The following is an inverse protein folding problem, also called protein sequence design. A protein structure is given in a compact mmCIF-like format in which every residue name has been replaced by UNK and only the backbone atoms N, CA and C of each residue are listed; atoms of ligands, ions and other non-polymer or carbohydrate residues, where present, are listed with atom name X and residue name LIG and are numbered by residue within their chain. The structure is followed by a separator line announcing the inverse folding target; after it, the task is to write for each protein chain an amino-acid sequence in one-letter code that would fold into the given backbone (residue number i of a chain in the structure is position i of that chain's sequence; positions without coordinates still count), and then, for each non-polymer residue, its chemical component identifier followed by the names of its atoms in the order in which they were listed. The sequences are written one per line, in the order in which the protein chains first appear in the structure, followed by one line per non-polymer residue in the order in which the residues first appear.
data_IF_220868393419
#
_entry.id   IF_220868393419
#
_cell.length_a   1.000
_cell.length_b   1.000
_cell.length_c   1.000
_cell.angle_alpha   90.00
_cell.angle_beta   90.00
_cell.angle_gamma   90.00
#
_symmetry.space_group_name_H-M   'P 1'
#
loop_
_entity.id
_entity.type
_entity.pdbx_description
1 polymer ?
#
# COMPACT_ATOMS: atom_id res chain seq x y z
N UNK A 1 11.49 16.16 18.12
CA UNK A 1 11.25 15.54 17.34
C UNK A 1 12.72 15.16 16.40
N UNK A 2 13.99 15.87 16.34
CA UNK A 2 15.28 15.73 15.37
C UNK A 2 16.14 14.04 16.12
N UNK A 3 15.64 13.73 17.07
CA UNK A 3 16.25 12.13 18.38
C UNK A 3 15.46 11.18 17.48
N UNK A 4 13.88 11.45 17.66
CA UNK A 4 13.20 10.64 17.28
C UNK A 4 13.42 10.07 15.60
N UNK A 5 13.29 11.26 14.74
CA UNK A 5 13.73 11.14 13.07
C UNK A 5 15.12 9.99 13.03
N UNK A 6 15.86 10.62 13.85
CA UNK A 6 16.97 9.43 13.84
C UNK A 6 16.53 8.02 14.40
N UNK A 7 16.43 8.30 15.27
CA UNK A 7 15.83 6.22 15.88
C UNK A 7 14.74 5.84 14.87
N UNK A 8 13.94 6.42 13.83
CA UNK A 8 13.57 5.98 13.10
C UNK A 8 14.06 5.21 11.82
N UNK A 9 15.21 6.45 11.41
CA UNK A 9 15.95 5.99 10.25
C UNK A 9 17.21 5.18 10.71
N UNK A 10 17.37 4.48 12.12
CA UNK A 10 18.13 3.70 12.30
C UNK A 10 17.06 2.15 12.69
N UNK A 11 16.22 2.10 12.50
CA UNK A 11 15.12 1.35 12.62
C UNK A 11 15.37 1.06 11.06
N UNK A 12 14.63 1.42 10.05
CA UNK A 12 14.46 1.37 9.29
C UNK A 12 15.66 0.73 8.37
N UNK A 13 17.04 1.28 8.81
CA UNK A 13 17.96 1.02 8.41
C UNK A 13 18.43 -0.81 8.37
N UNK A 14 18.09 -1.35 10.19
CA UNK A 14 18.15 -2.72 10.40
C UNK A 14 17.14 -3.26 9.49
N UNK A 15 16.00 -2.86 9.65
CA UNK A 15 14.61 -3.69 8.59
C UNK A 15 14.97 -3.99 7.10
N UNK A 16 16.05 -3.31 6.96
CA UNK A 16 15.92 -3.39 5.55
C UNK A 16 17.74 -4.45 5.13
N UNK A 17 18.00 -4.95 5.85
CA UNK A 17 18.90 -5.76 5.97
C UNK A 17 18.35 -7.52 5.98
N UNK A 18 18.70 -8.09 4.61
CA UNK A 18 17.77 -9.07 4.24
C UNK A 18 18.34 -10.39 5.20
N UNK A 19 16.89 -11.24 5.50
CA UNK A 19 16.70 -12.20 5.97
C UNK A 19 17.33 -12.51 7.08
N UNK A 20 17.31 -11.84 8.32
CA UNK A 20 17.51 -11.17 9.61
C UNK A 20 16.25 -11.20 10.74
N UNK A 21 16.75 -11.94 11.73
CA UNK A 21 15.64 -12.00 12.99
C UNK A 21 15.70 -10.52 13.37
N UNK A 22 16.72 -9.73 13.37
CA UNK A 22 17.01 -8.20 13.65
C UNK A 22 15.97 -7.80 12.68
N UNK A 23 16.45 -7.66 11.60
CA UNK A 23 15.38 -7.01 10.56
C UNK A 23 13.96 -7.04 10.78
N UNK A 24 13.36 -8.35 10.69
CA UNK A 24 12.06 -8.31 11.42
C UNK A 24 11.35 -7.98 12.74
N UNK A 25 12.18 -7.84 13.67
CA UNK A 25 12.15 -7.44 14.53
C UNK A 25 12.28 -5.65 14.93
N UNK A 26 13.38 -5.02 14.21
CA UNK A 26 13.39 -3.49 13.93
C UNK A 26 12.00 -3.05 13.30
N UNK A 27 11.59 -3.94 12.42
CA UNK A 27 10.56 -3.67 11.46
C UNK A 27 9.26 -3.21 12.44
N UNK A 28 9.15 -4.63 13.15
CA UNK A 28 8.27 -4.55 14.21
C UNK A 28 8.19 -2.93 15.03
N UNK A 29 9.00 -3.03 16.03
CA UNK A 29 9.61 -2.06 16.43
C UNK A 29 9.55 -0.66 16.08
N UNK A 30 9.78 -0.08 15.07
CA UNK A 30 9.56 1.00 14.14
C UNK A 30 7.82 1.12 13.78
N UNK A 31 7.16 0.32 13.47
CA UNK A 31 5.43 0.43 13.44
C UNK A 31 4.96 0.66 14.63
N UNK A 32 5.05 -0.37 15.87
CA UNK A 32 5.00 -0.33 17.31
C UNK A 32 5.25 1.25 18.23
N UNK A 33 6.31 1.74 17.53
CA UNK A 33 6.66 3.19 18.05
C UNK A 33 6.09 4.22 17.34
N UNK A 34 5.56 4.06 16.26
CA UNK A 34 4.70 4.88 15.38
C UNK A 34 3.57 5.00 15.95
N UNK A 35 2.69 4.14 16.06
CA UNK A 35 1.60 3.62 16.42
C UNK A 35 1.34 4.26 17.63
N UNK A 36 2.29 3.45 18.56
CA UNK A 36 1.94 3.95 20.09
C UNK A 36 2.02 5.07 20.02
N UNK A 37 2.90 5.89 19.83
CA UNK A 37 3.24 7.96 19.40
C UNK A 37 2.81 8.72 18.72
N UNK A 38 1.98 8.24 17.49
CA UNK A 38 1.03 8.82 17.36
C UNK A 38 0.85 10.13 17.09
N UNK A 39 0.17 10.55 18.49
CA UNK A 39 -0.10 11.64 19.17
C UNK A 39 0.80 12.81 19.44
N UNK A 40 2.11 12.20 19.85
CA UNK A 40 3.29 13.18 19.69
C UNK A 40 3.80 13.55 18.79
N UNK A 41 3.64 13.19 17.36
CA UNK A 41 4.12 13.79 16.48
C UNK A 41 3.16 15.46 16.03
N UNK A 42 3.65 16.27 15.14
CA UNK A 42 3.08 17.00 14.44
C UNK A 42 2.68 16.61 13.13
N UNK A 43 1.68 16.85 12.32
CA UNK A 43 1.69 17.24 10.97
C UNK A 43 2.83 16.88 10.40
N UNK A 44 3.71 18.10 10.60
CA UNK A 44 4.88 18.43 9.43
C UNK A 44 6.01 17.42 9.99
N UNK A 45 5.83 16.80 11.29
CA UNK A 45 6.49 16.04 11.43
C UNK A 45 6.20 14.62 10.81
N UNK A 46 5.06 13.84 11.16
CA UNK A 46 4.51 13.22 10.22
C UNK A 46 4.91 12.74 8.66
N UNK A 47 4.89 14.18 8.01
CA UNK A 47 5.29 14.44 6.49
C UNK A 47 7.02 14.00 6.33
N UNK A 48 7.80 14.53 7.34
CA UNK A 48 9.16 13.77 7.61
C UNK A 48 8.85 12.48 7.96
N UNK A 49 8.23 11.81 8.34
CA UNK A 49 8.50 10.29 8.80
C UNK A 49 7.87 9.79 7.59
N UNK A 50 6.74 10.02 7.04
CA UNK A 50 6.70 9.33 5.49
C UNK A 50 7.72 9.28 4.51
N UNK A 51 8.55 10.30 4.16
CA UNK A 51 9.59 10.78 3.15
C UNK A 51 10.63 10.56 3.68
N UNK A 52 11.12 10.61 5.07
CA UNK A 52 12.57 10.32 5.24
C UNK A 52 12.64 8.70 6.08
N UNK A 53 11.27 8.25 6.15
CA UNK A 53 11.54 6.71 6.84
C UNK A 53 10.77 5.47 6.37
N UNK A 54 9.44 6.04 5.92
CA UNK A 54 8.69 5.26 5.66
C UNK A 54 8.65 4.70 3.69
N UNK A 55 8.54 5.68 3.46
CA UNK A 55 8.88 5.80 1.80
C UNK A 55 10.18 5.10 1.47
N UNK A 56 11.32 5.45 1.88
CA UNK A 56 12.66 4.85 1.36
C UNK A 56 12.49 3.12 2.07
N UNK A 57 11.85 2.79 3.20
CA UNK A 57 11.63 1.87 3.58
C UNK A 57 11.13 0.80 2.70
N UNK A 58 10.02 1.16 1.84
CA UNK A 58 9.25 0.69 0.88
C UNK A 58 9.92 0.34 -0.38
N UNK A 59 10.31 1.40 -0.72
CA UNK A 59 11.36 1.79 -2.21
C UNK A 59 12.45 1.34 -2.05
N UNK A 60 12.96 0.48 -0.78
CA UNK A 60 14.07 -0.45 -1.32
C UNK A 60 14.54 -1.60 -1.60
N UNK A 61 15.62 -1.93 -2.16
CA UNK A 61 15.80 -3.29 -2.57
C UNK A 61 15.28 -4.59 -2.00
N UNK A 62 15.56 -4.76 -0.93
CA UNK A 62 15.02 -5.59 -0.26
C UNK A 62 13.72 -4.77 0.66
N UNK A 63 13.05 -4.69 0.46
CA UNK A 63 11.62 -3.59 0.91
C UNK A 63 10.64 -4.88 1.64
N UNK A 64 10.95 -4.87 2.86
CA UNK A 64 10.24 -6.40 3.33
C UNK A 64 8.53 -6.26 3.10
N UNK A 65 7.94 -6.77 2.63
CA UNK A 65 6.09 -7.01 2.07
C UNK A 65 5.72 -6.40 3.71
N UNK A 66 5.22 -6.47 4.39
CA UNK A 66 4.65 -6.30 5.59
C UNK A 66 5.10 -4.68 6.11
N UNK A 67 6.24 -4.34 5.43
CA UNK A 67 6.13 -2.24 5.48
C UNK A 67 5.24 -2.03 5.02
N UNK A 68 4.65 -2.29 3.76
CA UNK A 68 3.11 -1.91 2.91
C UNK A 68 2.10 -1.61 4.07
N UNK A 69 1.70 -2.67 4.47
CA UNK A 69 1.08 -2.62 5.50
C UNK A 69 0.93 -2.43 6.70
N UNK A 70 2.37 -2.11 7.13
CA UNK A 70 2.39 -1.34 8.37
C UNK A 70 2.36 0.50 8.52
N UNK A 71 2.93 0.46 6.55
CA UNK A 71 3.07 2.17 6.21
C UNK A 71 1.57 2.62 5.99
N UNK A 72 0.56 1.19 5.66
CA UNK A 72 -1.05 2.12 5.41
C UNK A 72 -2.11 2.09 6.51
N UNK A 73 -1.07 1.05 7.93
CA UNK A 73 -1.69 1.37 9.26
C UNK A 73 -1.69 2.71 9.51
N UNK A 74 -0.56 3.36 9.11
CA UNK A 74 0.58 4.57 9.44
C UNK A 74 -0.71 5.92 8.94
N UNK A 75 -0.97 5.75 7.32
CA UNK A 75 -1.52 6.53 6.59
C UNK A 75 -3.09 6.41 7.81
N UNK A 76 -3.76 5.42 7.79
CA UNK A 76 -4.95 5.31 7.83
C UNK A 76 -5.16 5.84 9.42
N UNK A 77 -3.95 5.79 10.12
CA UNK A 77 -4.11 6.68 11.80
C UNK A 77 -3.73 8.00 11.62
N UNK A 78 -3.34 8.58 10.86
CA UNK A 78 -2.78 9.87 10.53
C UNK A 78 -3.59 10.83 10.09
N UNK A 79 -4.85 11.02 9.82
CA UNK A 79 -6.23 12.45 8.56
C UNK A 79 -4.67 13.24 8.14
N UNK A 80 -4.09 13.76 8.81
CA UNK A 80 -3.34 14.46 8.67
C UNK A 80 -2.26 14.24 7.28
N UNK A 81 -1.79 13.33 7.48
CA UNK A 81 -1.04 12.93 5.73
C UNK A 81 -1.95 12.89 4.76
N UNK A 82 -3.16 12.71 4.51
CA UNK A 82 -3.92 12.38 3.56
C UNK A 82 -4.03 14.01 3.32
N UNK A 83 -4.28 15.09 3.72
CA UNK A 83 -4.68 16.54 3.88
C UNK A 83 -3.83 17.42 3.33
N UNK A 84 -2.38 16.61 3.43
CA UNK A 84 -0.84 17.45 3.18
C UNK A 84 -0.57 17.50 1.29
N UNK A 85 -0.25 18.88 1.06
CA UNK A 85 -0.41 19.15 -0.68
C UNK A 85 0.76 17.84 -1.33
N UNK A 86 1.63 17.78 -0.36
CA UNK A 86 2.83 16.47 -0.75
C UNK A 86 2.00 15.13 -0.80
N UNK A 87 1.05 14.79 -0.57
CA UNK A 87 0.29 13.52 -0.26
C UNK A 87 0.07 12.97 -1.47
N UNK A 88 -0.04 13.63 -2.55
CA UNK A 88 -0.56 12.82 -3.77
C UNK A 88 1.13 12.29 -4.35
N UNK A 89 1.88 12.77 -4.06
CA UNK A 89 3.44 12.50 -4.80
C UNK A 89 3.84 11.59 -4.07
N UNK A 90 3.65 11.33 -2.60
CA UNK A 90 3.94 10.54 -1.85
C UNK A 90 3.20 9.10 -2.13
N UNK A 91 1.72 9.32 -2.24
CA UNK A 91 0.86 8.47 -3.23
C UNK A 91 1.52 7.24 -3.73
N UNK A 92 1.66 8.28 -5.21
CA UNK A 92 1.82 7.47 -6.52
C UNK A 92 3.39 6.77 -6.33
N UNK A 93 4.38 7.68 -5.18
CA UNK A 93 5.80 6.79 -5.22
C UNK A 93 5.49 5.76 -4.34
N UNK A 94 4.63 5.10 -3.39
CA UNK A 94 4.06 4.00 -2.48
C UNK A 94 3.47 2.95 -3.25
N UNK A 95 2.81 3.18 -4.70
CA UNK A 95 1.74 2.74 -5.43
C UNK A 95 2.90 2.23 -6.62
N UNK A 96 3.81 2.56 -6.79
CA UNK A 96 5.16 2.38 -7.26
C UNK A 96 5.84 1.39 -6.66
N UNK A 97 6.47 1.87 -5.50
CA UNK A 97 7.30 0.70 -4.72
C UNK A 97 6.53 -0.66 -4.91
N UNK A 98 4.97 -0.49 -4.72
CA UNK A 98 4.43 -1.61 -4.77
C UNK A 98 4.43 -2.43 -5.61
N UNK A 99 4.02 -2.05 -7.01
CA UNK A 99 4.33 -2.90 -8.51
C UNK A 99 5.99 -3.34 -8.44
N UNK A 100 6.85 -2.30 -8.37
CA UNK A 100 8.10 -2.72 -8.52
C UNK A 100 8.48 -4.18 -7.42
N UNK A 101 7.61 -3.73 -5.93
CA UNK A 101 8.09 -5.47 -4.93
C UNK A 101 7.13 -6.34 -5.83
N UNK A 102 6.12 -6.32 -6.19
CA UNK A 102 5.37 -7.29 -6.55
C UNK A 102 6.01 -8.05 -7.91
N UNK A 103 6.78 -6.91 -8.90
CA UNK A 103 7.33 -7.56 -9.99
C UNK A 103 8.19 -8.47 -9.79
N UNK A 104 9.37 -7.60 -8.67
CA UNK A 104 10.26 -8.30 -8.44
C UNK A 104 10.09 -10.11 -7.67
N UNK A 105 8.85 -9.65 -6.52
CA UNK A 105 8.91 -11.10 -5.94
C UNK A 105 7.72 -11.76 -6.12
N UNK A 106 7.32 -12.13 -7.20
CA UNK A 106 5.78 -12.36 -7.54
C UNK A 106 5.52 -13.42 -6.82
N UNK A 107 4.99 -13.60 -5.52
CA UNK A 107 4.48 -14.62 -4.64
C UNK A 107 3.09 -14.53 -4.70
N UNK A 108 2.58 -15.54 -3.97
CA UNK A 108 0.89 -15.52 -3.98
C UNK A 108 1.20 -14.52 -2.30
N UNK A 109 2.25 -14.49 -1.68
CA UNK A 109 1.78 -14.27 -0.11
C UNK A 109 2.25 -12.95 0.10
N UNK A 110 3.02 -12.27 -1.32
CA UNK A 110 3.43 -10.86 -1.48
C UNK A 110 2.39 -9.90 -1.34
N UNK A 111 1.73 -10.68 -3.05
CA UNK A 111 0.44 -10.44 -3.44
C UNK A 111 -0.15 -9.52 -2.30
N UNK A 112 -0.67 -10.90 -1.58
CA UNK A 112 -2.09 -10.52 -0.64
C UNK A 112 -1.55 -9.55 0.60
N UNK A 113 -0.45 -9.41 0.74
CA UNK A 113 0.02 -8.18 1.77
C UNK A 113 -0.02 -7.27 0.99
N UNK A 114 0.26 -7.06 -0.31
CA UNK A 114 0.13 -5.75 -1.46
C UNK A 114 -1.84 -4.96 -1.55
N UNK A 115 -1.94 -6.42 -1.50
CA UNK A 115 -4.08 -6.07 -2.00
C UNK A 115 -4.43 -5.61 -0.45
N UNK A 116 -3.98 -6.20 0.50
CA UNK A 116 -4.53 -6.27 2.09
C UNK A 116 -4.09 -4.66 1.89
N UNK A 117 -2.70 -4.10 2.29
CA UNK A 117 -2.19 -2.87 2.42
C UNK A 117 -3.23 -1.41 1.27
N UNK A 118 -3.48 -2.05 0.41
CA UNK A 118 -3.68 -1.10 -0.36
C UNK A 118 -5.36 -0.96 -0.17
N UNK A 119 -5.62 -2.35 0.04
CA UNK A 119 -7.60 -1.98 0.36
C UNK A 119 -7.78 -1.26 2.21
N UNK A 120 -6.77 -1.55 2.97
CA UNK A 120 -6.62 -0.66 4.00
C UNK A 120 -6.82 0.83 3.47
N UNK A 121 -6.01 1.66 2.87
CA UNK A 121 -6.12 2.87 2.21
C UNK A 121 -7.29 3.00 1.46
N UNK A 122 -7.56 2.10 0.56
CA UNK A 122 -8.64 2.92 -0.45
C UNK A 122 -10.19 2.73 0.94
N UNK A 123 -9.90 1.67 1.37
CA UNK A 123 -11.46 1.91 2.89
C UNK A 123 -11.48 3.44 3.44
N UNK A 124 -10.27 4.11 3.35
CA UNK A 124 -10.44 5.54 4.36
C UNK A 124 -11.75 6.64 3.55
N UNK A 125 -12.49 6.77 4.47
CA UNK A 125 -13.65 7.51 4.33
C UNK A 125 -13.68 9.03 3.59
N UNK A 126 -12.46 9.41 2.80
CA UNK A 126 -12.40 11.00 2.29
C UNK A 126 -12.72 11.01 0.99
N UNK A 127 -13.93 11.63 1.08
CA UNK A 127 -14.92 11.81 0.01
C UNK A 127 -14.39 12.89 -1.21
N UNK A 128 -12.88 13.81 -0.88
CA UNK A 128 -12.53 15.26 -1.45
C UNK A 128 -11.36 14.64 -2.29
N UNK A 129 -10.83 13.91 -2.34
CA UNK A 129 -9.81 13.71 -2.80
C UNK A 129 -9.00 13.44 -4.15
N UNK A 130 -8.02 13.85 -5.29
CA UNK A 130 -8.65 13.57 -6.93
C UNK A 130 -7.54 12.51 -6.70
N UNK A 131 -6.37 12.04 -5.47
CA UNK A 131 -5.47 10.91 -5.33
C UNK A 131 -5.68 9.58 -5.90
N UNK A 132 -7.45 9.22 -5.75
CA UNK A 132 -7.34 7.86 -5.73
C UNK A 132 -7.53 7.42 -6.99
N UNK A 133 -7.72 8.40 -8.26
CA UNK A 133 -7.52 7.89 -9.76
C UNK A 133 -6.18 7.72 -10.00
N UNK A 134 -5.41 7.95 -8.93
CA UNK A 134 -3.74 7.54 -9.37
C UNK A 134 -3.87 5.94 -8.98
N UNK A 135 -4.40 5.53 -7.97
CA UNK A 135 -4.55 3.92 -7.21
C UNK A 135 -5.16 3.10 -8.51
N UNK A 136 -6.06 3.55 -9.42
CA UNK A 136 -6.54 2.77 -10.62
C UNK A 136 -5.83 2.16 -11.58
N UNK A 137 -5.09 2.43 -12.21
CA UNK A 137 -3.29 1.86 -12.98
C UNK A 137 -2.79 0.54 -12.10
N UNK A 138 -2.47 0.97 -11.01
CA UNK A 138 -1.82 0.33 -10.13
C UNK A 138 -2.60 -1.18 -9.62
N UNK A 139 -3.68 -0.81 -9.11
CA UNK A 139 -4.69 -1.97 -8.89
C UNK A 139 -4.87 -3.01 -10.14
N UNK A 140 -5.36 -2.59 -11.37
CA UNK A 140 -5.28 -2.95 -12.93
C UNK A 140 -4.09 -4.17 -12.75
N UNK A 141 -2.77 -3.45 -12.93
CA UNK A 141 -1.91 -4.25 -12.48
C UNK A 141 -1.48 -5.20 -12.01
N UNK A 142 -1.54 -5.11 -10.53
CA UNK A 142 -1.86 -5.81 -9.58
C UNK A 142 -3.16 -7.24 -10.15
N UNK A 143 -3.89 -6.96 -10.63
CA UNK A 143 -4.79 -7.71 -11.28
C UNK A 143 -4.39 -8.60 -12.65
N UNK A 144 -3.73 -7.97 -13.09
CA UNK A 144 -2.85 -8.87 -14.14
C UNK A 144 -1.98 -9.26 -14.09
N UNK A 145 -1.49 -9.07 -12.94
CA UNK A 145 -0.18 -9.89 -12.47
C UNK A 145 -0.88 -10.82 -11.18
N UNK A 146 -2.04 -10.91 -10.84
CA UNK A 146 -2.00 -11.84 -10.26
C UNK A 146 -3.12 -13.12 -10.78
N UNK A 147 -3.57 -12.34 -12.17
CA UNK A 147 -4.29 -13.75 -12.83
C UNK A 147 -3.14 -14.77 -13.55
N UNK A 148 -1.88 -14.40 -13.35
CA UNK A 148 -0.74 -15.23 -13.47
C UNK A 148 -0.66 -16.36 -12.37
N UNK A 149 -1.13 -16.25 -11.28
CA UNK A 149 -0.32 -16.69 -9.96
C UNK A 149 -1.63 -17.96 -9.44
N UNK A 150 -1.47 -18.99 -8.97
CA UNK A 150 -2.31 -19.87 -8.37
C UNK A 150 -3.41 -19.71 -7.52
N UNK A 151 -3.46 -18.74 -6.61
CA UNK A 151 -4.34 -18.75 -5.97
C UNK A 151 -5.24 -17.04 -5.95
N UNK A 152 -6.12 -16.17 -6.86
CA UNK A 152 -6.26 -15.25 -6.94
C UNK A 152 -7.33 -15.06 -5.67
N UNK A 153 -6.73 -14.12 -4.96
CA UNK A 153 -7.41 -13.34 -3.79
C UNK A 153 -8.80 -12.17 -4.53
N UNK A 154 -10.03 -13.06 -5.56
CA UNK A 154 -10.63 -12.65 -6.22
C UNK A 154 -11.57 -11.64 -5.43
N UNK A 155 -11.81 -11.84 -4.21
CA UNK A 155 -12.56 -11.03 -3.18
C UNK A 155 -12.43 -9.48 -2.68
N UNK A 156 -11.21 -9.98 -2.47
CA UNK A 156 -10.21 -8.34 -2.00
C UNK A 156 -10.04 -7.52 -3.50
N UNK A 157 -10.11 -7.83 -4.87
CA UNK A 157 -9.61 -7.08 -5.75
C UNK A 157 -11.18 -6.98 -5.79
N UNK A 158 -12.10 -7.79 -5.70
CA UNK A 158 -13.51 -7.32 -6.35
C UNK A 158 -13.79 -6.33 -5.36
N UNK A 159 -13.50 -6.21 -4.21
CA UNK A 159 -13.86 -4.96 -3.50
C UNK A 159 -13.68 -3.98 -3.50
N UNK A 160 -11.75 -3.73 -3.88
CA UNK A 160 -11.30 -2.63 -3.95
C UNK A 160 -11.38 -1.97 -5.54
N UNK A 161 -11.91 -2.63 -6.41
CA UNK A 161 -12.41 -2.35 -7.70
C UNK A 161 -13.80 -1.78 -7.55
N UNK A 162 -14.93 -2.45 -6.67
CA UNK A 162 -16.11 -1.77 -6.60
C UNK A 162 -15.56 -0.62 -5.59
N UNK A 163 -14.95 -0.46 -4.95
CA UNK A 163 -14.84 1.05 -3.96
C UNK A 163 -14.18 1.93 -4.68
N UNK A 164 -13.25 1.46 -5.81
CA UNK A 164 -12.67 2.88 -7.02
C UNK A 164 -13.78 3.15 -7.70
N UNK A 165 -14.68 2.12 -8.30
CA UNK A 165 -15.79 2.32 -8.95
C UNK A 165 -17.48 3.62 -8.32
N UNK A 166 -17.09 3.22 -6.70
CA UNK A 166 -18.07 4.25 -6.18
C UNK A 166 -17.34 5.55 -6.07
N UNK A 167 -15.92 5.69 -5.71
CA UNK A 167 -15.43 6.91 -5.76
C UNK A 167 -14.86 7.56 -7.19
N UNK A 168 -15.47 7.09 -8.22
CA UNK A 168 -14.30 7.52 -9.39
C UNK A 168 -15.26 9.19 -9.63
N UNK A 169 -14.67 9.71 -10.33
CA UNK A 169 -14.92 11.60 -11.00
C UNK A 169 -15.34 11.36 -12.38
N UNK A 170 -14.89 10.28 -13.04
CA UNK A 170 -14.94 10.41 -14.80
C UNK A 170 -15.44 8.89 -14.91
N UNK A 171 -16.21 9.43 -15.89
CA UNK A 171 -17.11 8.22 -17.01
C UNK A 171 -16.52 7.19 -17.62
N UNK A 172 -15.52 7.51 -18.23
CA UNK A 172 -14.10 6.83 -19.06
C UNK A 172 -13.71 5.97 -18.20
N UNK A 173 -13.39 6.03 -17.24
CA UNK A 173 -12.56 4.68 -16.23
C UNK A 173 -13.94 3.84 -15.92
N UNK A 174 -15.04 4.53 -15.89
CA UNK A 174 -15.77 3.32 -15.62
C UNK A 174 -15.94 1.96 -16.39
N UNK A 175 -15.54 2.32 -17.84
CA UNK A 175 -15.61 1.01 -18.61
C UNK A 175 -14.72 0.44 -18.29
N UNK A 176 -13.36 0.74 -18.28
CA UNK A 176 -11.70 -0.22 -17.73
C UNK A 176 -12.33 -1.02 -16.84
N UNK A 177 -12.76 -0.19 -15.38
CA UNK A 177 -13.08 -0.76 -14.36
C UNK A 177 -14.14 -2.16 -14.44
N UNK A 178 -15.16 -1.73 -15.05
CA UNK A 178 -16.17 -2.80 -15.43
C UNK A 178 -15.65 -3.80 -16.17
N UNK A 179 -14.71 -3.88 -17.20
CA UNK A 179 -14.01 -4.63 -18.20
C UNK A 179 -13.07 -5.82 -16.97
N UNK A 180 -12.92 -4.67 -16.11
CA UNK A 180 -11.72 -5.68 -15.05
C UNK A 180 -12.51 -6.66 -14.11
N UNK A 181 -13.97 -5.95 -13.30
CA UNK A 181 -14.37 -6.40 -13.09
C UNK A 181 -14.79 -7.86 -13.40
N UNK A 182 -15.25 -7.96 -14.54
CA UNK A 182 -15.62 -8.56 -15.50
C UNK A 182 -14.84 -9.93 -15.65
N UNK A 183 -14.05 -9.50 -16.21
CA UNK A 183 -12.24 -10.15 -16.12
C UNK A 183 -11.99 -11.06 -15.24
N UNK A 184 -11.87 -10.77 -13.73
CA UNK A 184 -11.79 -11.42 -12.46
C UNK A 184 -13.01 -12.16 -12.20
N UNK A 185 -13.99 -11.81 -12.38
CA UNK A 185 -15.35 -12.96 -11.95
C UNK A 185 -15.23 -13.91 -13.15
N UNK A 186 -15.03 -13.92 -14.26
CA UNK A 186 -14.88 -14.91 -15.40
C UNK A 186 -13.58 -15.57 -15.09
N UNK A 187 -12.45 -15.43 -14.48
CA UNK A 187 -11.45 -16.15 -14.06
C UNK A 187 -11.67 -17.15 -12.88
N UNK A 188 -12.27 -16.34 -12.10
CA UNK A 188 -12.57 -16.89 -10.78
C UNK A 188 -13.99 -18.37 -10.75
N UNK A 189 -14.69 -17.92 -11.78
CA UNK A 189 -15.79 -18.75 -12.04
C UNK A 189 -15.10 -20.17 -13.31
N UNK A 190 -13.93 -19.74 -13.97
CA UNK A 190 -13.25 -21.33 -14.81
C UNK A 190 -12.23 -21.74 -13.35
N UNK A 191 -11.84 -21.12 -12.59
CA UNK A 191 -11.15 -22.15 -11.32
C UNK A 191 -11.99 -22.96 -10.39
N UNK A 192 -13.31 -22.45 -9.91
CA UNK A 192 -14.23 -23.03 -9.43
C UNK A 192 -14.83 -24.16 -10.12
N UNK A 193 -14.97 -24.60 -11.24
CA UNK A 193 -15.47 -25.56 -12.17
C UNK A 193 -14.53 -26.49 -12.80
N UNK A 194 -13.06 -26.82 -12.10
CA UNK A 194 -11.89 -27.83 -11.72
C UNK A 194 -11.76 -28.30 -10.53
#
# INVERSE_FOLDING_TARGET
VELWLVLLQRLRDVAQVPKTNMAECALANLFQVLLQYHLSFRAEDWIRVLSDVLLPLVEGEHAPARAFHGTARVVAMVPALRTDPAWPAMWARWLHAMEETVAREPSDDVMRVMLEALHSVLHLQDDTQAWWHEAWPTVLRLCDTQARMSMPDLGLLADMLYMLFLKRSRVDESASMLHALHSCMRRGLSVAAV
#
